data_IF_079912755616
#
_entry.id   IF_079912755616
#
_cell.length_a   1.000
_cell.length_b   1.000
_cell.length_c   1.000
_cell.angle_alpha   90.00
_cell.angle_beta   90.00
_cell.angle_gamma   90.00
#
_symmetry.space_group_name_H-M   'P 1'
#
loop_
_entity.id
_entity.type
_entity.pdbx_description
1 polymer ?
#
# COMPACT_ATOMS: atom_id res chain seq x y z
N UNK A 1 43.13 -13.06 35.56
CA UNK A 1 42.55 -12.23 34.75
C UNK A 1 42.51 -11.03 35.91
N UNK A 2 42.26 -10.27 36.00
CA UNK A 2 41.34 -8.70 36.98
C UNK A 2 40.54 -8.21 36.64
N UNK A 3 39.46 -8.37 37.64
CA UNK A 3 38.35 -7.96 37.41
C UNK A 3 37.48 -6.79 36.54
N UNK A 4 38.81 -6.12 36.26
CA UNK A 4 38.51 -4.89 35.29
C UNK A 4 39.19 -5.24 33.75
N UNK A 5 40.04 -6.44 33.66
CA UNK A 5 39.64 -6.88 32.61
C UNK A 5 38.44 -7.61 31.59
N UNK A 6 37.99 -8.37 32.82
CA UNK A 6 36.84 -8.86 32.10
C UNK A 6 35.59 -8.07 32.00
N UNK A 7 36.00 -6.87 32.38
CA UNK A 7 34.86 -5.64 32.39
C UNK A 7 34.85 -4.97 31.44
N UNK A 8 35.98 -4.58 30.90
CA UNK A 8 36.27 -4.26 29.08
C UNK A 8 36.16 -5.11 28.41
N UNK A 9 36.31 -6.53 28.20
CA UNK A 9 35.73 -7.35 27.68
C UNK A 9 33.97 -7.54 27.34
N UNK A 10 33.72 -7.59 28.40
CA UNK A 10 32.46 -7.60 28.69
C UNK A 10 31.57 -6.32 28.03
N UNK A 11 31.83 -5.33 28.35
CA UNK A 11 31.71 -4.03 27.42
C UNK A 11 31.65 -3.64 25.85
N UNK A 12 32.77 -4.15 25.21
CA UNK A 12 33.32 -4.38 24.30
C UNK A 12 32.67 -5.06 23.34
N UNK A 13 32.15 -6.20 23.91
CA UNK A 13 31.03 -7.46 23.10
C UNK A 13 30.06 -6.74 23.48
N UNK A 14 29.57 -6.28 24.45
CA UNK A 14 28.06 -6.16 23.97
C UNK A 14 28.04 -4.97 23.14
N UNK A 15 29.17 -3.60 23.39
CA UNK A 15 29.18 -2.86 21.99
C UNK A 15 28.82 -2.96 20.83
N UNK A 16 29.74 -4.44 20.44
CA UNK A 16 29.96 -4.74 19.01
C UNK A 16 28.83 -5.74 18.62
N UNK A 17 27.92 -6.58 19.65
CA UNK A 17 26.77 -6.98 19.66
C UNK A 17 25.58 -5.96 19.39
N UNK A 18 25.25 -5.09 20.10
CA UNK A 18 24.39 -4.03 19.76
C UNK A 18 24.67 -3.06 18.43
N UNK A 19 25.82 -2.69 17.94
CA UNK A 19 26.03 -2.00 16.75
C UNK A 19 25.49 -3.23 15.40
N UNK A 20 25.91 -4.67 15.59
CA UNK A 20 25.87 -5.47 15.14
C UNK A 20 23.76 -6.20 14.76
N UNK A 21 23.50 -5.61 15.70
CA UNK A 21 21.86 -5.76 16.05
C UNK A 21 21.25 -4.53 15.49
N UNK A 22 22.11 -3.52 15.53
CA UNK A 22 21.37 -2.31 14.81
C UNK A 22 21.48 -1.94 13.48
N UNK A 23 22.75 -2.41 13.02
CA UNK A 23 23.38 -2.41 11.47
C UNK A 23 21.99 -3.49 10.90
N UNK A 24 21.41 -4.55 11.46
CA UNK A 24 20.87 -5.70 11.15
C UNK A 24 19.37 -4.72 10.53
N UNK A 25 18.76 -4.50 12.11
CA UNK A 25 17.99 -3.61 11.85
C UNK A 25 17.53 -3.04 11.09
N UNK A 26 18.34 -1.89 10.82
CA UNK A 26 18.89 -0.80 9.87
C UNK A 26 18.55 -1.09 8.05
N UNK A 27 19.16 -2.71 7.95
CA UNK A 27 19.13 -3.22 6.68
C UNK A 27 17.68 -3.90 6.41
N UNK A 28 16.77 -3.87 7.46
CA UNK A 28 15.89 -5.14 7.29
C UNK A 28 14.35 -4.25 6.12
N UNK A 29 14.48 -2.94 6.71
CA UNK A 29 13.28 -1.79 5.91
C UNK A 29 13.29 -2.21 4.95
N UNK A 30 14.71 -1.44 4.10
CA UNK A 30 15.26 -1.40 2.80
C UNK A 30 14.53 -2.61 1.95
N UNK A 31 14.93 -3.77 2.63
CA UNK A 31 14.71 -5.42 1.80
C UNK A 31 13.10 -5.66 1.67
N UNK A 32 12.60 -5.30 3.34
CA UNK A 32 11.20 -5.09 3.26
C UNK A 32 10.36 -4.35 2.16
N UNK A 33 10.55 -3.35 1.66
CA UNK A 33 10.20 -2.31 0.78
C UNK A 33 10.64 -2.59 -0.69
N UNK A 34 11.65 -3.44 -0.96
CA UNK A 34 12.39 -3.69 -2.71
C UNK A 34 11.59 -5.10 -2.50
N UNK A 35 10.68 -5.82 -1.31
CA UNK A 35 10.41 -7.17 -2.07
C UNK A 35 9.03 -6.84 -2.12
N UNK A 36 8.44 -5.67 -1.42
CA UNK A 36 6.59 -5.40 -2.24
C UNK A 36 6.87 -4.56 -2.99
N UNK A 37 7.85 -3.86 -3.32
CA UNK A 37 7.67 -3.09 -4.81
C UNK A 37 7.18 -3.87 -6.16
N UNK A 38 7.55 -5.15 -6.38
CA UNK A 38 6.94 -5.55 -7.55
C UNK A 38 5.59 -6.42 -7.58
N UNK A 39 4.93 -6.05 -6.45
CA UNK A 39 3.58 -6.39 -6.40
C UNK A 39 2.58 -5.00 -6.26
N UNK A 40 2.91 -3.55 -6.42
CA UNK A 40 2.80 -3.14 -6.92
C UNK A 40 2.43 -2.31 -8.17
N UNK A 41 1.94 -1.77 -9.22
CA UNK A 41 1.09 -1.25 -10.47
C UNK A 41 0.80 0.10 -9.89
N UNK A 42 1.22 1.15 -11.51
CA UNK A 42 0.34 2.29 -11.53
C UNK A 42 -0.56 2.15 -12.49
N UNK A 43 -1.83 2.98 -11.95
CA UNK A 43 -3.17 2.63 -13.05
C UNK A 43 -3.31 4.21 -13.70
N UNK A 44 -3.07 4.16 -15.14
CA UNK A 44 -3.93 5.39 -15.52
C UNK A 44 -5.11 5.63 -16.78
N UNK A 45 -5.90 6.55 -16.45
CA UNK A 45 -7.06 6.35 -16.99
C UNK A 45 -8.23 7.46 -17.14
N UNK A 46 -8.95 7.58 -17.12
CA UNK A 46 -9.75 8.63 -17.50
C UNK A 46 -9.09 10.07 -17.12
N UNK A 47 -9.41 11.09 -17.65
CA UNK A 47 -8.13 12.66 -17.15
C UNK A 47 -8.55 13.23 -17.93
N UNK A 48 -8.16 14.64 -18.06
CA UNK A 48 -8.21 15.82 -18.75
C UNK A 48 -9.17 16.71 -18.01
N UNK A 49 -9.77 17.10 -17.25
CA UNK A 49 -10.69 17.29 -16.50
C UNK A 49 -9.74 18.31 -15.10
N UNK A 50 -9.55 19.86 -14.81
CA UNK A 50 -9.12 20.45 -14.56
C UNK A 50 -9.19 19.87 -13.01
N UNK A 51 -8.43 19.45 -12.38
CA UNK A 51 -8.99 19.39 -10.73
C UNK A 51 -9.11 17.77 -10.49
N UNK A 52 -9.04 16.93 -11.80
CA UNK A 52 -8.55 15.32 -11.74
C UNK A 52 -8.11 14.65 -11.91
N UNK A 53 -7.49 13.73 -11.22
CA UNK A 53 -6.12 13.14 -11.89
C UNK A 53 -6.57 11.61 -11.97
N UNK A 54 -5.44 11.64 -13.36
CA UNK A 54 -5.85 10.58 -14.21
C UNK A 54 -5.25 9.45 -13.66
N UNK A 55 -4.83 9.11 -12.62
CA UNK A 55 -3.93 8.15 -12.38
C UNK A 55 -4.20 7.53 -10.46
N UNK A 56 -4.04 6.63 -9.93
CA UNK A 56 -4.21 6.14 -9.03
C UNK A 56 -3.46 4.63 -9.20
N UNK A 57 -2.94 3.90 -7.35
CA UNK A 57 -2.20 3.27 -7.56
C UNK A 57 -3.02 1.71 -7.63
N UNK A 58 -2.10 0.67 -7.87
CA UNK A 58 -3.08 -1.03 -7.37
C UNK A 58 -2.31 -1.35 -7.31
N UNK A 59 -2.39 -3.23 -6.67
CA UNK A 59 -1.66 -4.03 -6.49
C UNK A 59 -1.99 -5.69 -7.41
N UNK A 60 -1.13 -6.05 -7.50
CA UNK A 60 -1.28 -7.50 -8.18
C UNK A 60 -1.66 -8.63 -7.09
N UNK A 61 -2.59 -9.05 -7.36
CA UNK A 61 -3.08 -10.18 -6.16
C UNK A 61 -2.86 -11.71 -6.96
N UNK A 62 -2.23 -11.59 -8.24
CA UNK A 62 -2.19 -13.33 -9.02
C UNK A 62 -1.48 -13.12 -9.94
N UNK A 63 -0.58 -14.67 -9.66
CA UNK A 63 0.10 -14.47 -11.17
C UNK A 63 -0.08 -14.26 -12.25
N UNK A 64 -1.55 -14.25 -12.83
CA UNK A 64 -1.69 -14.22 -13.75
C UNK A 64 -2.38 -12.57 -14.24
N UNK A 65 -2.08 -11.47 -13.58
CA UNK A 65 -2.05 -10.36 -14.06
C UNK A 65 -3.35 -9.75 -13.36
N UNK A 66 -4.09 -10.49 -12.28
CA UNK A 66 -5.27 -9.54 -11.69
C UNK A 66 -4.61 -8.32 -10.76
N UNK A 67 -4.79 -7.46 -10.88
CA UNK A 67 -5.18 -6.20 -9.91
C UNK A 67 -6.31 -5.59 -9.20
N UNK A 68 -5.82 -5.64 -7.59
CA UNK A 68 -7.30 -4.75 -7.00
C UNK A 68 -6.45 -3.41 -6.68
N UNK A 69 -8.00 -2.61 -6.97
CA UNK A 69 -7.64 -1.42 -6.93
C UNK A 69 -8.61 -0.60 -6.05
N UNK A 70 -8.76 0.45 -6.04
CA UNK A 70 -9.79 1.40 -5.59
C UNK A 70 -10.93 1.66 -6.58
N UNK A 71 -12.19 1.60 -6.90
CA UNK A 71 -13.47 1.76 -7.89
C UNK A 71 -13.23 3.19 -7.98
N UNK A 72 -13.09 4.03 -9.00
CA UNK A 72 -13.07 5.26 -9.48
C UNK A 72 -13.53 6.19 -10.53
N UNK A 73 -13.63 6.69 -11.02
CA UNK A 73 -13.73 7.47 -12.10
C UNK A 73 -12.77 7.11 -13.37
N UNK A 74 -11.03 7.36 -12.41
CA UNK A 74 -10.01 6.58 -13.15
C UNK A 74 -10.36 5.74 -13.89
N UNK A 75 -11.28 4.98 -13.57
CA UNK A 75 -11.58 3.42 -14.50
C UNK A 75 -12.91 3.50 -15.34
N UNK A 76 -13.21 4.69 -15.77
CA UNK A 76 -14.29 5.29 -16.67
C UNK A 76 -14.32 5.45 -17.44
N UNK A 77 -13.06 4.94 -18.48
CA UNK A 77 -12.39 5.30 -19.76
C UNK A 77 -12.80 3.34 -20.40
N UNK A 78 -12.33 3.59 -21.89
CA UNK A 78 -12.05 1.96 -22.65
C UNK A 78 -10.82 2.00 -22.70
N UNK A 79 -9.94 3.04 -22.01
CA UNK A 79 -8.49 2.73 -22.34
C UNK A 79 -7.76 3.03 -20.80
N UNK A 80 -7.73 2.13 -19.91
CA UNK A 80 -7.06 2.36 -18.86
C UNK A 80 -5.44 1.36 -18.53
N UNK A 81 -4.38 2.18 -18.43
CA UNK A 81 -2.99 1.67 -18.52
C UNK A 81 -2.23 1.12 -17.27
N UNK A 82 -2.11 0.09 -17.29
CA UNK A 82 -1.29 -0.50 -15.85
C UNK A 82 0.18 -0.78 -16.23
N UNK A 83 0.64 -0.26 -15.29
CA UNK A 83 2.41 0.23 -15.44
C UNK A 83 2.99 -0.56 -14.32
N UNK A 84 3.57 -1.53 -14.82
CA UNK A 84 4.41 -2.47 -13.48
C UNK A 84 5.26 -1.98 -12.60
N UNK A 85 6.11 -2.36 -11.84
CA UNK A 85 7.32 -2.05 -11.51
C UNK A 85 8.37 -1.98 -11.84
N UNK A 86 8.44 -3.11 -13.39
CA UNK A 86 9.87 -2.93 -14.03
C UNK A 86 9.87 -2.06 -15.19
N UNK A 87 8.30 -1.21 -15.11
CA UNK A 87 8.01 -0.28 -16.43
C UNK A 87 6.99 -1.04 -17.75
N UNK A 88 7.09 -2.05 -17.43
CA UNK A 88 6.09 -2.76 -18.87
C UNK A 88 4.80 -2.23 -18.32
N UNK A 89 4.10 -1.88 -19.64
CA UNK A 89 2.47 -1.13 -19.92
C UNK A 89 1.80 -2.02 -20.58
N UNK A 90 0.53 -1.95 -19.94
CA UNK A 90 -0.39 -3.49 -20.34
C UNK A 90 -1.54 -2.28 -20.83
N UNK A 91 -2.99 -2.94 -21.35
CA UNK A 91 -4.01 -2.31 -21.17
C UNK A 91 -4.63 -3.09 -20.08
N UNK A 92 -5.53 -2.22 -18.84
CA UNK A 92 -6.52 -2.92 -18.07
C UNK A 92 -7.85 -3.26 -18.44
N UNK A 93 -8.41 -4.42 -18.47
CA UNK A 93 -9.73 -4.54 -18.50
C UNK A 93 -10.33 -4.71 -17.36
N UNK A 94 -11.69 -4.12 -16.80
CA UNK A 94 -12.42 -4.16 -16.12
C UNK A 94 -13.03 -5.32 -16.02
N UNK A 95 -12.37 -6.23 -15.02
CA UNK A 95 -13.62 -7.63 -14.62
C UNK A 95 -14.33 -7.38 -13.82
N UNK A 96 -14.11 -7.05 -12.99
CA UNK A 96 -15.55 -6.29 -11.94
C UNK A 96 -15.30 -5.21 -11.10
N UNK A 97 -16.14 -5.12 -10.38
CA UNK A 97 -15.98 -3.94 -9.09
C UNK A 97 -17.13 -3.92 -7.96
N UNK A 98 -17.04 -4.26 -6.87
CA UNK A 98 -17.78 -4.03 -5.95
C UNK A 98 -18.03 -2.28 -5.36
N UNK A 99 -19.04 -1.40 -5.47
CA UNK A 99 -19.24 -0.44 -5.12
C UNK A 99 -19.57 0.01 -3.75
N UNK A 100 -19.97 -0.69 -2.92
CA UNK A 100 -19.95 -1.15 -1.40
C UNK A 100 -18.51 -0.83 -0.85
N UNK A 101 -17.91 -1.76 -1.17
CA UNK A 101 -16.72 -1.59 -0.69
C UNK A 101 -15.75 -0.91 -1.15
N UNK A 102 -16.18 0.03 -2.38
CA UNK A 102 -15.22 0.84 -3.27
C UNK A 102 -13.87 0.40 -4.01
N UNK A 103 -14.27 -0.63 -4.18
CA UNK A 103 -13.05 -1.84 -5.19
C UNK A 103 -13.45 -2.05 -6.12
N UNK A 104 -12.14 -2.25 -6.90
CA UNK A 104 -12.60 -3.13 -8.61
C UNK A 104 -10.89 -4.05 -8.96
N UNK A 105 -11.67 -4.53 -9.52
CA UNK A 105 -10.47 -5.94 -10.17
C UNK A 105 -10.32 -5.56 -11.66
N UNK A 106 -8.83 -5.26 -11.91
CA UNK A 106 -8.84 -4.96 -13.23
C UNK A 106 -7.75 -6.47 -13.94
N UNK A 107 -7.56 -7.19 -14.87
CA UNK A 107 -6.75 -7.87 -15.58
C UNK A 107 -5.77 -7.16 -16.83
N UNK A 108 -4.35 -7.98 -16.51
CA UNK A 108 -3.69 -7.12 -17.52
C UNK A 108 -3.13 -8.75 -18.55
N UNK A 109 -2.69 -8.82 -19.59
CA UNK A 109 -2.54 -9.81 -20.31
C UNK A 109 -0.94 -10.14 -20.11
N UNK A 110 -0.85 -10.87 -19.04
CA UNK A 110 1.55 -11.02 -18.38
C UNK A 110 0.88 -12.10 -17.39
N UNK A 111 1.94 -13.00 -17.64
CA UNK A 111 2.01 -13.96 -16.75
C UNK A 111 3.41 -14.11 -15.18
N UNK A 112 3.61 -14.75 -14.54
CA UNK A 112 4.46 -14.81 -13.75
C UNK A 112 4.66 -13.97 -12.79
N UNK A 113 3.90 -13.63 -12.42
CA UNK A 113 4.41 -11.76 -12.28
C UNK A 113 4.08 -12.34 -10.26
N UNK A 114 4.90 -11.37 -9.91
CA UNK A 114 5.21 -11.08 -7.87
C UNK A 114 3.74 -10.46 -7.89
N UNK A 115 2.90 -11.07 -7.06
CA UNK A 115 1.84 -11.07 -6.34
C UNK A 115 1.65 -10.89 -4.48
N UNK A 116 0.77 -10.01 -4.17
CA UNK A 116 0.13 -10.69 -2.49
C UNK A 116 -0.61 -11.82 -2.51
N UNK A 117 -0.91 -12.47 -1.63
CA UNK A 117 -1.58 -13.31 -1.17
C UNK A 117 -2.75 -12.85 -0.42
N UNK A 118 -3.93 -12.86 -1.13
CA UNK A 118 -4.64 -11.82 -0.40
C UNK A 118 -5.76 -12.93 0.65
N UNK A 119 -5.22 -14.19 0.78
CA UNK A 119 -5.54 -14.98 1.72
C UNK A 119 -4.84 -15.19 3.18
N UNK A 120 -3.10 -14.93 3.00
CA UNK A 120 -2.93 -14.88 3.88
C UNK A 120 -2.12 -12.91 4.46
N UNK A 121 -3.61 -12.54 4.20
CA UNK A 121 -3.30 -11.26 4.78
C UNK A 121 -3.55 -11.30 6.22
N UNK A 122 -2.89 -9.93 7.10
CA UNK A 122 -2.83 -9.84 8.59
C UNK A 122 -3.40 -9.01 8.71
N UNK A 123 -4.12 -9.29 10.04
CA UNK A 123 -4.87 -8.59 10.85
C UNK A 123 -3.98 -7.70 11.69
N UNK A 124 -4.07 -6.28 12.04
CA UNK A 124 -3.13 -5.67 13.20
C UNK A 124 -4.36 -4.48 13.88
N UNK A 125 -3.54 -4.65 14.99
CA UNK A 125 -3.97 -3.87 16.42
C UNK A 125 -3.54 -2.26 16.63
N UNK A 126 -4.08 -1.30 17.20
CA UNK A 126 -3.80 -0.25 17.41
C UNK A 126 -2.42 -0.14 18.08
N UNK A 127 -1.54 0.30 17.41
CA UNK A 127 0.39 1.00 17.68
C UNK A 127 1.00 0.10 16.60
N UNK A 128 0.32 -0.96 15.94
CA UNK A 128 1.07 -1.96 15.26
C UNK A 128 1.37 -1.17 14.08
N UNK A 129 2.95 -0.94 13.55
CA UNK A 129 3.64 -0.44 12.42
C UNK A 129 3.50 -0.86 11.13
N UNK A 130 3.29 0.13 10.44
CA UNK A 130 2.52 -0.48 8.86
C UNK A 130 3.22 0.30 8.06
N UNK A 131 3.62 -0.30 6.92
CA UNK A 131 4.18 0.90 5.59
C UNK A 131 3.22 0.59 4.50
N UNK A 132 3.18 1.78 3.80
CA UNK A 132 1.63 2.39 2.97
C UNK A 132 2.32 2.51 1.48
N UNK A 133 2.60 1.76 1.04
CA UNK A 133 2.18 1.67 -0.99
C UNK A 133 2.31 2.61 -1.95
N UNK A 134 1.97 3.35 -2.28
CA UNK A 134 1.46 3.88 -3.96
C UNK A 134 2.40 4.97 -4.69
N UNK A 135 1.72 4.79 -5.86
CA UNK A 135 1.94 6.50 -6.81
C UNK A 135 1.17 7.42 -6.11
N UNK A 136 1.78 7.62 -5.02
CA UNK A 136 1.98 9.22 -4.20
C UNK A 136 2.05 10.27 -5.62
N UNK A 137 0.98 11.41 -5.98
CA UNK A 137 1.37 12.67 -6.97
C UNK A 137 1.90 12.18 -8.26
N UNK A 138 1.29 10.89 -8.61
CA UNK A 138 2.07 10.40 -9.74
C UNK A 138 3.42 10.44 -9.92
N UNK A 139 4.51 10.49 -9.09
CA UNK A 139 5.45 10.63 -9.22
C UNK A 139 6.37 9.75 -9.99
N UNK A 140 5.80 8.32 -9.61
CA UNK A 140 6.45 7.01 -10.54
C UNK A 140 5.71 7.12 -11.92
N UNK A 141 6.01 6.85 -13.01
CA UNK A 141 5.49 6.99 -14.04
C UNK A 141 6.36 5.98 -15.61
N UNK A 142 6.99 5.20 -15.18
CA UNK A 142 8.05 4.06 -15.96
C UNK A 142 8.24 2.83 -14.71
N UNK A 143 9.18 3.03 -14.53
CA UNK A 143 10.02 1.91 -13.60
C UNK A 143 10.57 2.51 -12.10
N UNK A 144 10.18 3.85 -11.90
CA UNK A 144 10.26 4.11 -10.67
C UNK A 144 9.82 3.50 -9.19
N UNK A 145 10.07 3.35 -8.20
CA UNK A 145 9.09 2.62 -7.38
C UNK A 145 7.90 3.19 -6.89
N UNK A 146 7.02 2.75 -6.22
CA UNK A 146 6.23 3.47 -5.72
C UNK A 146 6.49 4.00 -4.71
N UNK A 147 5.94 5.27 -4.11
CA UNK A 147 6.19 6.01 -2.66
C UNK A 147 6.06 5.23 -1.34
N UNK A 148 6.74 4.89 -0.51
CA UNK A 148 6.56 4.06 0.87
C UNK A 148 6.70 5.33 1.57
N UNK A 149 5.48 5.71 2.52
CA UNK A 149 5.05 5.83 3.50
C UNK A 149 5.21 5.08 5.13
N UNK A 150 5.47 5.48 6.39
CA UNK A 150 5.84 4.24 7.47
C UNK A 150 5.05 5.13 8.50
N UNK A 151 4.42 4.48 8.98
CA UNK A 151 3.29 5.11 10.15
C UNK A 151 3.03 3.79 11.40
N UNK A 152 2.03 3.91 12.51
CA UNK A 152 1.17 3.20 12.75
C UNK A 152 -0.34 3.04 12.86
N UNK A 153 -1.09 1.89 13.11
CA UNK A 153 -2.38 1.46 12.90
C UNK A 153 -2.86 2.86 14.42
N UNK A 154 -3.56 3.56 14.24
CA UNK A 154 -3.93 4.40 14.99
C UNK A 154 -5.24 3.62 16.07
N UNK A 155 -5.95 3.17 15.21
CA UNK A 155 -7.24 2.77 15.90
C UNK A 155 -7.83 1.87 14.57
N UNK A 156 -8.49 0.55 14.30
CA UNK A 156 -9.35 -0.33 13.75
C UNK A 156 -10.48 -0.23 14.28
N UNK A 157 -11.99 -0.03 13.35
CA UNK A 157 -13.25 0.75 13.47
C UNK A 157 -14.04 0.24 12.15
N UNK A 158 -14.95 0.03 12.58
CA UNK A 158 -16.18 -0.37 11.90
C UNK A 158 -16.26 1.14 11.20
N UNK A 159 -16.53 1.32 9.86
CA UNK A 159 -16.72 2.76 9.41
C UNK A 159 -18.10 2.31 8.66
N UNK A 160 -19.18 3.55 9.04
CA UNK A 160 -20.44 3.92 8.00
C UNK A 160 -20.00 5.06 7.23
N UNK A 161 -19.86 5.14 5.88
CA UNK A 161 -19.05 6.07 5.82
C UNK A 161 -20.21 7.20 5.06
N UNK A 162 -19.89 8.43 4.38
CA UNK A 162 -20.36 9.36 3.91
C UNK A 162 -19.92 10.22 2.92
N UNK A 163 -20.23 10.55 1.40
CA UNK A 163 -19.81 11.54 0.51
C UNK A 163 -20.19 12.73 0.18
N UNK A 164 -20.16 13.53 1.09
CA UNK A 164 -20.93 14.96 0.64
C UNK A 164 -22.43 14.97 1.40
N UNK A 165 -23.12 15.30 0.59
CA UNK A 165 -24.73 15.22 0.62
C UNK A 165 -25.11 13.43 0.48
N UNK A 166 -24.40 12.84 -0.34
CA UNK A 166 -24.29 11.43 -0.90
C UNK A 166 -23.92 10.51 0.32
N UNK A 167 -24.79 9.43 0.71
CA UNK A 167 -24.33 8.46 1.33
C UNK A 167 -22.97 7.50 0.42
N UNK A 168 -22.08 7.26 0.85
CA UNK A 168 -21.56 5.89 0.77
C UNK A 168 -21.91 5.27 1.02
N UNK A 169 -21.90 3.95 0.48
CA UNK A 169 -22.14 2.51 0.93
C UNK A 169 -21.31 1.67 1.32
N UNK A 170 -20.03 2.43 1.95
CA UNK A 170 -19.17 2.04 2.51
C UNK A 170 -19.74 1.66 3.78
N UNK A 171 -19.59 0.62 3.66
CA UNK A 171 -19.31 -0.18 5.24
C UNK A 171 -18.37 -1.37 5.49
N UNK A 172 -17.55 -1.40 6.81
CA UNK A 172 -16.39 -2.49 6.80
C UNK A 172 -15.44 -1.91 7.63
N UNK A 173 -14.87 -2.84 8.63
CA UNK A 173 -13.76 -2.47 9.35
C UNK A 173 -12.94 -1.67 8.37
N UNK A 174 -12.20 -0.08 9.15
CA UNK A 174 -11.23 0.44 8.61
C UNK A 174 -9.64 0.50 9.47
N UNK A 175 -9.02 0.75 9.06
CA UNK A 175 -7.68 1.56 9.64
C UNK A 175 -7.55 2.55 9.47
N UNK A 176 -7.11 3.44 10.68
CA UNK A 176 -7.13 5.16 10.68
C UNK A 176 -5.51 4.95 11.18
N UNK A 177 -5.31 5.61 10.30
CA UNK A 177 -3.37 5.39 10.00
C UNK A 177 -2.26 6.94 10.85
N UNK A 178 -1.56 6.66 11.28
CA UNK A 178 -0.40 8.01 11.72
C UNK A 178 0.04 7.95 10.58
N UNK A 179 -0.61 8.05 9.84
CA UNK A 179 0.36 8.38 7.91
C UNK A 179 -0.14 9.17 7.03
N UNK A 180 0.53 10.19 6.26
CA UNK A 180 -0.48 10.98 5.21
C UNK A 180 -0.60 9.91 4.03
N UNK A 181 -1.67 8.66 4.09
CA UNK A 181 -1.55 8.02 2.97
C UNK A 181 -2.88 8.55 2.42
N UNK A 182 -3.88 9.79 2.12
CA UNK A 182 -4.56 10.28 1.45
C UNK A 182 -4.54 11.30 0.53
N UNK A 183 -3.32 11.05 0.06
CA UNK A 183 -2.62 12.19 -0.87
C UNK A 183 -3.52 12.18 -2.81
N UNK A 184 -3.45 12.10 -3.22
CA UNK A 184 -3.56 12.47 -5.20
C UNK A 184 -2.85 11.05 -5.34
N UNK A 185 -3.31 9.63 -6.05
CA UNK A 185 -2.86 9.03 -6.45
C UNK A 185 -2.83 7.71 -5.12
N UNK A 186 -2.55 7.86 -3.99
CA UNK A 186 -2.35 6.75 -2.86
C UNK A 186 -3.56 6.21 -3.07
N UNK A 187 -4.66 6.23 -3.18
CA UNK A 187 -5.80 5.16 -3.30
C UNK A 187 -5.34 4.10 -4.02
N UNK A 188 -5.99 2.86 -4.06
CA UNK A 188 -5.38 1.74 -4.63
C UNK A 188 -4.38 0.97 -3.77
N UNK A 189 -3.46 1.47 -3.49
CA UNK A 189 -2.16 1.43 -2.85
C UNK A 189 -2.54 0.31 -1.86
N UNK A 190 -1.29 0.00 -1.26
CA UNK A 190 -1.20 -1.24 -0.19
C UNK A 190 -0.88 -0.93 0.92
N UNK A 191 -1.53 -1.11 1.99
CA UNK A 191 -0.69 -1.47 3.56
C UNK A 191 0.12 -2.58 4.11
N UNK A 192 1.01 -2.76 4.54
CA UNK A 192 1.48 -3.75 4.46
C UNK A 192 1.87 -3.79 6.39
N UNK A 193 2.33 -4.87 6.93
CA UNK A 193 3.03 -4.93 8.33
C UNK A 193 4.45 -4.58 8.14
N UNK A 194 5.38 -5.13 9.08
CA UNK A 194 6.65 -4.51 8.95
C UNK A 194 7.41 -5.62 8.18
N UNK A 195 6.48 -6.58 8.09
CA UNK A 195 7.23 -7.81 7.33
C UNK A 195 6.70 -7.90 6.01
N UNK A 196 6.10 -7.15 5.39
CA UNK A 196 5.48 -6.83 3.91
C UNK A 196 4.41 -7.61 3.56
N UNK A 197 3.94 -8.20 4.49
CA UNK A 197 2.35 -9.24 4.64
C UNK A 197 1.49 -8.33 4.45
N UNK A 198 0.43 -8.73 3.30
CA UNK A 198 -0.66 -7.43 3.35
C UNK A 198 -1.63 -7.17 4.56
N UNK A 199 -1.98 -6.14 4.75
CA UNK A 199 -2.71 -5.61 6.04
C UNK A 199 -4.07 -5.76 5.56
N UNK A 200 -4.18 -4.56 3.91
CA UNK A 200 -5.50 -3.93 3.51
C UNK A 200 -4.97 -3.40 1.97
N UNK A 201 -6.22 -2.77 1.43
CA UNK A 201 -5.75 -1.76 0.70
C UNK A 201 -6.41 -0.24 1.31
N UNK A 202 -5.14 0.88 0.61
CA UNK A 202 -5.73 2.10 0.82
C UNK A 202 -7.10 2.62 0.46
N UNK A 203 -8.27 3.08 0.59
CA UNK A 203 -9.12 3.64 0.53
C UNK A 203 -8.87 5.31 0.19
N UNK A 204 -10.34 5.53 -0.57
CA UNK A 204 -10.47 7.09 -0.99
C UNK A 204 -10.15 7.63 0.37
N UNK A 205 -10.02 9.28 0.27
CA UNK A 205 -10.29 9.83 1.79
C UNK A 205 -12.44 9.71 1.72
N UNK A 206 -12.71 9.75 2.70
CA UNK A 206 -13.95 9.01 3.56
C UNK A 206 -14.35 10.27 4.63
N UNK A 207 -15.53 10.63 3.96
CA UNK A 207 -15.79 11.56 5.97
C UNK A 207 -16.71 10.27 6.77
N UNK A 208 -16.90 10.18 8.17
CA UNK A 208 -17.96 9.39 8.66
C UNK A 208 -19.67 10.07 8.60
N UNK A 209 -20.60 9.41 8.30
CA UNK A 209 -21.54 9.84 8.45
C UNK A 209 -22.92 9.75 10.13
N UNK A 210 -21.14 9.25 10.98
CA UNK A 210 -22.42 8.95 11.86
C UNK A 210 -22.45 10.64 13.11
N UNK A 211 -21.34 11.33 12.84
CA UNK A 211 -21.10 12.59 13.33
C UNK A 211 -21.08 13.81 12.94
N UNK A 212 -21.28 13.86 11.49
CA UNK A 212 -21.59 15.31 10.59
C UNK A 212 -23.37 15.33 9.76
#
# INVERSE_FOLDING_TARGET
>A
MTRNQAMRWGVLLACVLMTNSVIAASRAFPRVVQSVQPNMVKIYGAGGIRGLEAYQSGMLISKEGHVLTVWSYVLDTDYITVTLNDGRKFKGELVGADPRLEIAVLKIEAEDLACFNVDESVELGSGDRVLAFSNLFGVATGNEPASVLHGSVAVRTPLSARRGAFESTYTGDVYVLDAMTNNPGAAGGALTDRQGRLVGLLGKELRNSLNN
#
